data_IF_106076158511
#
_entry.id   IF_106076158511
#
_cell.length_a   1.000
_cell.length_b   1.000
_cell.length_c   1.000
_cell.angle_alpha   90.00
_cell.angle_beta   90.00
_cell.angle_gamma   90.00
#
_symmetry.space_group_name_H-M   'P 1'
#
loop_
_entity.id
_entity.type
_entity.pdbx_description
1 polymer ?
#
# COMPACT_ATOMS: atom_id res chain seq x y z
N UNK A 1 -0.09 24.92 2.15
CA UNK A 1 0.22 24.62 0.71
C UNK A 1 0.28 23.26 0.23
N UNK A 2 -0.05 22.58 -0.78
CA UNK A 2 -0.30 21.20 -1.29
C UNK A 2 1.57 21.34 -2.38
N UNK A 3 2.11 20.40 -2.10
CA UNK A 3 3.45 20.05 -3.40
C UNK A 3 4.56 20.13 -2.52
N UNK A 4 4.86 20.02 -1.17
CA UNK A 4 5.88 19.80 -0.09
C UNK A 4 6.64 18.44 -0.74
N UNK A 5 7.70 18.84 -1.37
CA UNK A 5 8.66 17.60 -1.71
C UNK A 5 9.62 17.31 -0.79
N UNK A 6 10.17 16.26 -0.49
CA UNK A 6 10.90 15.57 -0.17
C UNK A 6 11.70 14.76 -1.03
N UNK A 7 13.29 15.07 -1.23
CA UNK A 7 14.07 14.28 -2.02
C UNK A 7 15.42 13.66 -1.33
N UNK A 8 15.59 12.33 -1.39
CA UNK A 8 16.50 11.77 -1.14
C UNK A 8 17.75 11.00 -1.67
N UNK A 9 18.68 11.38 -1.93
CA UNK A 9 19.64 10.48 -3.04
C UNK A 9 20.33 9.02 -2.07
N UNK A 10 20.19 7.98 -1.90
CA UNK A 10 20.71 7.06 -1.22
C UNK A 10 22.15 6.96 -1.56
N UNK A 11 22.77 6.74 -2.33
CA UNK A 11 24.08 6.89 -2.65
C UNK A 11 25.07 7.99 -2.62
N UNK A 12 24.44 9.05 -2.27
CA UNK A 12 25.10 10.16 -1.69
C UNK A 12 24.96 10.52 -0.19
N UNK A 13 23.62 10.34 0.77
CA UNK A 13 22.99 10.05 1.84
C UNK A 13 22.83 11.64 1.59
N UNK A 14 22.15 12.27 0.51
CA UNK A 14 21.98 13.85 0.20
C UNK A 14 20.02 13.76 0.49
N UNK A 15 19.73 14.93 1.48
CA UNK A 15 18.54 14.54 2.46
C UNK A 15 18.03 16.27 1.52
N UNK A 16 17.24 16.74 0.89
CA UNK A 16 16.60 18.17 0.11
C UNK A 16 15.31 18.09 0.97
N UNK A 17 14.69 19.15 1.13
CA UNK A 17 13.36 20.04 1.45
C UNK A 17 13.01 21.04 0.12
N UNK A 18 11.92 20.30 -0.72
CA UNK A 18 11.86 21.43 -2.04
C UNK A 18 10.15 21.57 -2.21
N UNK A 19 9.64 22.08 -2.92
CA UNK A 19 8.93 22.67 -3.15
C UNK A 19 8.23 22.55 -4.37
N UNK A 20 7.61 21.95 -5.18
CA UNK A 20 6.98 21.17 -6.50
C UNK A 20 6.29 22.47 -7.25
N UNK A 21 6.29 22.79 -8.37
CA UNK A 21 5.94 24.13 -8.85
C UNK A 21 4.29 24.14 -8.52
N UNK A 22 3.42 25.28 -8.43
CA UNK A 22 2.13 25.55 -8.15
C UNK A 22 1.67 25.30 -9.42
N UNK A 23 1.94 25.67 -10.61
CA UNK A 23 1.42 25.54 -11.97
C UNK A 23 1.33 23.67 -12.03
N UNK A 24 2.15 23.13 -11.79
CA UNK A 24 1.63 21.78 -11.91
C UNK A 24 1.02 21.18 -10.79
N UNK A 25 0.84 21.34 -9.72
CA UNK A 25 -0.22 21.35 -8.28
C UNK A 25 -1.35 21.59 -9.18
N UNK A 26 -1.84 22.95 -10.04
CA UNK A 26 -3.23 23.15 -10.30
C UNK A 26 -3.14 22.18 -11.63
N UNK A 27 -2.33 21.98 -12.39
CA UNK A 27 -2.77 21.26 -13.87
C UNK A 27 -2.72 19.98 -13.54
N UNK A 28 -1.84 19.21 -12.63
CA UNK A 28 -2.11 17.42 -12.43
C UNK A 28 -2.95 17.23 -10.99
N UNK A 29 -3.04 17.95 -10.25
CA UNK A 29 -3.84 17.77 -8.97
C UNK A 29 -2.98 17.50 -7.41
N UNK A 30 -2.38 15.64 -7.64
CA UNK A 30 -1.91 14.76 -6.58
C UNK A 30 -1.69 13.76 -7.14
N UNK A 31 -1.20 12.35 -6.19
CA UNK A 31 -0.97 11.04 -6.81
C UNK A 31 -0.58 10.77 -8.20
N UNK A 32 -0.86 10.14 -8.76
CA UNK A 32 -0.23 9.61 -10.12
C UNK A 32 -0.25 10.70 -10.84
N UNK A 33 -1.51 11.26 -11.78
CA UNK A 33 -1.00 12.73 -12.49
C UNK A 33 -0.01 13.57 -11.85
N UNK A 34 0.04 13.90 -10.56
CA UNK A 34 1.39 14.33 -10.26
C UNK A 34 2.28 13.76 -10.73
N UNK A 35 2.75 13.01 -10.29
CA UNK A 35 3.68 11.75 -10.39
C UNK A 35 4.33 11.56 -11.82
N UNK A 36 3.24 11.38 -13.04
CA UNK A 36 3.49 10.92 -13.78
C UNK A 36 4.24 12.55 -14.87
N UNK A 37 3.55 13.86 -14.05
CA UNK A 37 4.57 14.97 -14.72
C UNK A 37 5.54 15.12 -14.22
N UNK A 38 6.31 14.60 -12.97
CA UNK A 38 7.19 14.55 -12.15
C UNK A 38 8.58 13.98 -13.12
N UNK A 39 7.75 12.47 -13.11
CA UNK A 39 8.94 11.24 -13.82
C UNK A 39 9.07 11.85 -15.92
N UNK A 40 8.29 12.76 -16.10
CA UNK A 40 8.35 12.80 -17.38
C UNK A 40 9.31 14.06 -17.87
N UNK A 41 9.51 14.70 -16.71
CA UNK A 41 10.21 15.81 -16.88
C UNK A 41 12.02 15.57 -16.60
N UNK A 42 12.10 14.21 -15.62
CA UNK A 42 13.64 14.01 -14.51
C UNK A 42 13.60 12.22 -15.51
N UNK A 43 12.84 11.54 -16.30
CA UNK A 43 12.85 10.09 -16.42
C UNK A 43 13.79 10.02 -18.08
N UNK A 44 15.13 9.30 -18.09
CA UNK A 44 15.71 9.13 -19.34
C UNK A 44 14.99 7.80 -19.79
N UNK A 45 14.00 7.70 -20.80
CA UNK A 45 13.33 6.68 -21.14
C UNK A 45 14.16 5.39 -21.92
N UNK A 46 15.64 5.78 -21.96
CA UNK A 46 16.76 4.69 -22.57
C UNK A 46 16.93 4.22 -21.19
N UNK A 47 16.72 4.42 -19.87
CA UNK A 47 18.17 3.65 -18.34
C UNK A 47 16.97 2.85 -18.21
N UNK A 48 17.71 1.84 -17.73
CA UNK A 48 17.01 0.35 -17.09
C UNK A 48 16.29 1.09 -15.76
N UNK A 49 14.74 1.02 -15.44
CA UNK A 49 14.18 1.15 -14.55
C UNK A 49 14.70 0.60 -12.80
N UNK A 50 15.46 -0.19 -13.34
CA UNK A 50 16.27 -0.92 -11.21
C UNK A 50 17.35 0.35 -11.71
N UNK A 51 17.96 1.08 -12.74
CA UNK A 51 19.38 1.65 -12.91
C UNK A 51 18.95 2.85 -11.21
N UNK A 52 20.24 3.21 -10.44
CA UNK A 52 20.30 3.86 -8.92
C UNK A 52 19.54 4.68 -9.40
N UNK A 53 19.69 5.79 -10.44
CA UNK A 53 19.22 7.41 -10.81
C UNK A 53 18.10 6.98 -10.95
N UNK A 54 17.09 6.28 -11.59
CA UNK A 54 15.52 5.45 -11.61
C UNK A 54 14.85 6.35 -10.45
N UNK A 55 13.83 7.45 -11.13
CA UNK A 55 13.26 7.96 -9.46
C UNK A 55 12.28 6.93 -9.09
N UNK A 56 11.96 6.79 -8.03
CA UNK A 56 10.65 6.08 -6.83
C UNK A 56 9.85 7.37 -6.19
N UNK A 57 8.71 7.53 -6.84
CA UNK A 57 8.35 8.60 -6.15
C UNK A 57 7.07 7.79 -5.15
N UNK A 58 6.94 8.63 -3.83
CA UNK A 58 5.68 8.20 -3.17
C UNK A 58 4.38 9.33 -3.24
N UNK A 59 3.41 9.76 -4.06
CA UNK A 59 2.95 10.64 -3.81
C UNK A 59 1.62 10.54 -3.15
N UNK A 60 1.00 11.63 -2.64
CA UNK A 60 -0.52 11.62 -1.83
C UNK A 60 -1.15 12.82 -2.99
N UNK A 61 -2.33 12.35 -2.66
CA UNK A 61 -3.53 14.23 -3.49
C UNK A 61 -3.71 15.08 -2.61
N UNK A 62 -4.55 15.83 -2.79
CA UNK A 62 -4.84 17.23 -1.92
C UNK A 62 -5.16 17.05 -0.50
N UNK A 63 -6.83 15.66 -0.67
CA UNK A 63 -7.38 15.11 0.25
C UNK A 63 -6.50 14.21 1.28
N UNK A 64 -5.79 13.48 0.55
CA UNK A 64 -5.19 12.52 1.78
C UNK A 64 -4.90 13.12 2.79
N UNK A 65 -5.64 12.29 3.93
CA UNK A 65 -5.54 12.56 5.33
C UNK A 65 -6.01 13.68 5.88
N UNK A 66 -6.83 14.29 5.43
CA UNK A 66 -8.01 15.69 5.33
C UNK A 66 -8.51 14.98 6.78
N UNK A 67 -8.87 13.48 6.32
CA UNK A 67 -10.25 12.87 7.19
C UNK A 67 -11.70 13.09 6.22
N UNK A 68 -11.86 13.79 4.90
CA UNK A 68 -12.74 12.96 3.78
C UNK A 68 -12.88 11.60 3.68
N UNK A 69 -13.39 11.56 3.13
CA UNK A 69 -14.26 9.97 2.86
C UNK A 69 -13.18 8.97 2.49
N UNK A 70 -12.64 8.03 2.61
CA UNK A 70 -11.85 6.90 1.94
C UNK A 70 -10.40 7.60 1.28
N UNK A 71 -9.92 9.30 2.19
CA UNK A 71 -8.93 9.81 1.52
C UNK A 71 -7.34 9.34 2.61
N UNK A 72 -7.36 8.05 2.65
CA UNK A 72 -6.07 7.28 3.16
C UNK A 72 -5.17 7.30 2.09
N UNK A 73 -5.74 7.46 0.88
CA UNK A 73 -4.31 6.77 -0.40
C UNK A 73 -3.76 7.56 -0.90
N UNK A 74 -2.81 6.78 -1.10
CA UNK A 74 -1.38 7.62 -1.89
C UNK A 74 -0.71 6.89 -3.25
N UNK A 75 -0.06 7.04 -3.84
CA UNK A 75 0.69 6.36 -5.06
C UNK A 75 2.41 6.03 -5.18
N UNK A 76 2.43 5.24 -5.43
CA UNK A 76 3.66 4.65 -5.43
C UNK A 76 3.52 4.54 -7.04
N UNK A 77 4.82 5.06 -7.99
CA UNK A 77 5.35 5.55 -9.11
C UNK A 77 6.76 5.46 -9.72
N UNK A 78 6.67 4.90 -10.47
CA UNK A 78 8.16 4.60 -10.98
C UNK A 78 7.91 4.15 -12.70
N UNK A 79 9.29 3.56 -12.99
CA UNK A 79 9.35 3.04 -14.21
C UNK A 79 9.07 1.78 -13.57
N UNK A 80 8.18 0.61 -14.15
CA UNK A 80 7.73 -0.98 -14.15
C UNK A 80 9.06 -1.67 -14.28
N UNK A 81 9.89 -2.37 -13.67
CA UNK A 81 10.28 -3.31 -14.18
C UNK A 81 10.40 -4.28 -14.99
N UNK A 82 9.47 -4.72 -14.73
CA UNK A 82 8.01 -5.69 -15.96
C UNK A 82 8.05 -5.64 -17.25
N UNK A 83 7.76 -4.08 -17.23
CA UNK A 83 7.11 -3.67 -18.87
C UNK A 83 8.22 -2.29 -19.27
N UNK A 84 9.07 -1.66 -18.35
CA UNK A 84 9.98 -0.60 -18.74
C UNK A 84 8.46 0.62 -18.99
N UNK A 85 7.35 0.47 -19.04
CA UNK A 85 6.64 1.37 -19.07
C UNK A 85 5.92 2.22 -17.64
N UNK A 86 5.47 3.12 -17.69
CA UNK A 86 4.65 3.92 -16.53
C UNK A 86 3.96 2.91 -15.56
N UNK A 87 4.63 3.02 -14.28
CA UNK A 87 4.20 2.00 -13.61
C UNK A 87 3.53 3.20 -11.99
N UNK A 88 2.36 2.52 -11.56
CA UNK A 88 1.44 2.96 -10.67
C UNK A 88 1.28 2.03 -9.85
N UNK A 89 1.19 1.88 -8.66
CA UNK A 89 0.68 1.40 -7.69
C UNK A 89 -0.04 2.19 -6.99
N UNK A 90 -1.55 1.92 -6.36
CA UNK A 90 -2.16 3.04 -5.45
C UNK A 90 -2.35 1.87 -3.79
N UNK A 91 -2.07 2.63 -2.75
CA UNK A 91 -2.02 1.81 -1.62
C UNK A 91 -3.08 2.53 -0.61
N UNK A 92 -4.07 1.79 0.17
CA UNK A 92 -4.84 2.27 1.28
C UNK A 92 -3.62 2.36 2.23
N UNK A 93 -4.41 2.24 3.52
CA UNK A 93 -3.99 2.23 5.05
C UNK A 93 -3.81 3.75 5.48
N UNK A 94 -2.22 3.78 6.70
CA UNK A 94 -2.36 5.21 6.64
C UNK A 94 -0.80 5.98 6.50
N UNK A 95 -0.09 5.15 5.55
CA UNK A 95 1.20 5.76 5.05
C UNK A 95 1.32 7.53 4.35
N UNK A 96 0.02 6.99 3.94
CA UNK A 96 -0.31 8.74 2.82
C UNK A 96 -0.48 9.69 3.92
N UNK A 97 -1.11 9.54 4.83
CA UNK A 97 -2.06 10.53 6.01
C UNK A 97 -0.59 10.83 6.65
N UNK A 98 0.16 9.69 7.36
CA UNK A 98 1.58 10.31 8.25
C UNK A 98 2.51 10.76 7.22
N UNK A 99 2.88 10.83 6.14
CA UNK A 99 3.79 11.52 5.24
C UNK A 99 3.60 12.82 5.24
N UNK A 100 1.99 13.27 4.69
CA UNK A 100 1.57 14.51 4.90
C UNK A 100 1.21 15.55 6.34
N UNK A 101 1.27 14.60 7.33
CA UNK A 101 1.64 14.82 9.38
C UNK A 101 2.49 14.89 8.89
N UNK A 102 3.69 14.30 8.45
CA UNK A 102 5.09 14.27 8.60
C UNK A 102 5.70 16.11 8.12
N UNK A 103 4.96 16.49 7.16
CA UNK A 103 4.87 17.82 6.41
C UNK A 103 5.50 17.49 4.62
N UNK A 104 4.73 16.49 4.47
CA UNK A 104 5.55 15.84 2.70
C UNK A 104 4.11 15.14 1.72
N UNK A 105 4.04 16.02 1.04
CA UNK A 105 3.28 15.45 0.08
C UNK A 105 3.60 14.26 -1.15
N UNK A 106 5.03 14.75 -0.86
CA UNK A 106 5.54 14.19 -2.49
C UNK A 106 7.02 13.57 -1.52
N UNK A 107 7.35 12.28 -1.59
CA UNK A 107 8.89 11.74 -1.47
C UNK A 107 9.42 10.87 -2.72
N UNK A 108 10.04 11.80 -3.01
CA UNK A 108 11.21 11.33 -3.78
C UNK A 108 12.64 10.71 -3.40
N UNK A 109 12.64 9.33 -4.39
CA UNK A 109 13.90 8.23 -3.81
C UNK A 109 14.60 8.18 -5.13
N UNK A 110 16.23 8.62 -5.22
CA UNK A 110 17.07 8.19 -6.00
C UNK A 110 18.38 7.68 -5.63
N UNK A 111 19.00 6.96 -6.42
CA UNK A 111 20.53 6.25 -5.54
C UNK A 111 20.52 4.71 -5.27
N UNK A 112 21.38 3.98 -5.17
CA UNK A 112 21.86 2.85 -4.07
C UNK A 112 22.50 3.14 -2.75
N UNK A 113 21.87 2.87 -1.87
CA UNK A 113 22.60 2.90 -0.78
C UNK A 113 23.88 1.60 -0.93
N UNK A 114 25.25 1.44 -0.30
CA UNK A 114 25.78 0.52 -0.62
C UNK A 114 25.64 -0.48 -0.10
N UNK A 115 24.93 -0.28 1.22
CA UNK A 115 24.19 -0.89 2.24
C UNK A 115 22.54 -1.19 2.63
N UNK A 116 21.86 -2.38 2.91
CA UNK A 116 20.33 -1.95 3.07
C UNK A 116 20.54 -1.05 4.24
N UNK A 117 19.31 -0.29 3.79
CA UNK A 117 18.44 1.06 4.71
C UNK A 117 16.80 0.31 4.83
N UNK A 118 17.16 1.63 5.81
CA UNK A 118 15.05 2.49 5.64
C UNK A 118 15.45 3.42 6.14
N UNK A 119 14.44 4.68 5.39
CA UNK A 119 14.08 5.96 5.78
C UNK A 119 13.57 5.86 6.98
N UNK A 120 13.66 6.89 7.90
CA UNK A 120 13.13 7.16 9.08
C UNK A 120 12.46 8.25 9.14
N UNK A 121 11.27 8.91 8.88
CA UNK A 121 10.76 10.30 8.71
C UNK A 121 9.76 10.76 10.21
N UNK A 122 10.23 11.58 10.81
CA UNK A 122 9.79 11.83 11.90
C UNK A 122 9.61 13.59 11.84
N UNK A 123 8.79 14.14 11.14
CA UNK A 123 8.16 15.61 11.29
C UNK A 123 9.46 15.51 10.37
N UNK A 124 10.41 17.30 10.84
CA UNK A 124 11.40 17.57 10.11
C UNK A 124 12.49 16.50 10.22
N UNK A 125 12.84 15.58 10.90
CA UNK A 125 13.80 15.14 10.87
C UNK A 125 13.99 13.75 10.14
N UNK A 126 14.76 13.81 8.89
CA UNK A 126 14.67 12.66 8.17
C UNK A 126 15.81 12.29 8.61
N UNK A 127 15.87 10.85 8.48
CA UNK A 127 17.29 9.87 8.62
C UNK A 127 17.29 8.54 7.57
N UNK A 128 18.64 8.52 7.47
CA UNK A 128 18.78 7.24 6.72
C UNK A 128 19.41 6.21 7.47
N UNK A 129 18.82 4.95 8.04
CA UNK A 129 19.20 4.07 8.96
C UNK A 129 19.88 2.80 8.64
N UNK A 130 20.47 2.04 9.47
CA UNK A 130 20.81 1.08 8.66
C UNK A 130 19.81 -0.39 8.89
N UNK A 131 19.49 -1.31 7.61
CA UNK A 131 18.67 -2.15 8.02
C UNK A 131 19.09 -3.81 7.18
N UNK A 132 20.34 -3.94 7.45
CA UNK A 132 21.58 -5.13 7.28
C UNK A 132 21.09 -6.36 8.23
N UNK A 133 20.16 -5.90 9.33
CA UNK A 133 19.86 -6.75 10.39
C UNK A 133 18.59 -7.21 9.95
N UNK A 134 17.51 -6.56 9.10
CA UNK A 134 16.62 -7.12 8.20
C UNK A 134 16.60 -7.73 7.42
N UNK A 135 17.75 -7.41 6.47
CA UNK A 135 17.56 -7.88 5.14
C UNK A 135 17.86 -8.98 4.43
N UNK A 136 17.10 -10.00 4.28
CA UNK A 136 17.19 -11.60 3.74
C UNK A 136 16.67 -12.47 5.24
N UNK A 137 15.92 -11.63 6.47
CA UNK A 137 15.55 -12.07 7.24
C UNK A 137 14.57 -12.47 7.93
N UNK A 138 14.01 -10.95 7.96
CA UNK A 138 12.74 -10.29 8.19
C UNK A 138 12.05 -10.27 7.66
N UNK A 139 10.49 -10.69 7.20
CA UNK A 139 9.46 -10.94 6.38
C UNK A 139 8.95 -9.05 6.33
N UNK A 140 8.00 -9.00 5.68
CA UNK A 140 7.42 -7.42 5.46
C UNK A 140 6.43 -7.19 7.06
N UNK A 141 5.86 -7.87 7.47
CA UNK A 141 5.40 -7.75 9.13
C UNK A 141 6.26 -7.41 10.62
N UNK A 142 7.23 -8.22 10.48
CA UNK A 142 8.54 -8.64 11.29
C UNK A 142 8.82 -7.40 11.04
N UNK A 143 9.72 -6.77 10.10
CA UNK A 143 9.78 -5.75 9.52
C UNK A 143 9.71 -4.28 10.22
N UNK A 144 8.33 -4.22 10.07
CA UNK A 144 7.07 -3.22 10.21
C UNK A 144 7.47 -3.25 11.83
N UNK A 145 7.61 -4.43 12.52
CA UNK A 145 7.16 -4.10 14.58
C UNK A 145 8.44 -4.02 14.48
N UNK A 146 9.83 -4.35 14.34
CA UNK A 146 11.33 -4.16 14.70
C UNK A 146 11.79 -2.73 14.25
N UNK A 147 11.26 -2.29 13.04
CA UNK A 147 11.39 -0.93 12.92
C UNK A 147 10.88 0.29 14.32
N UNK A 148 9.74 -0.43 14.54
CA UNK A 148 8.87 0.64 15.34
C UNK A 148 9.71 0.35 16.76
N UNK A 149 10.06 -0.80 16.83
CA UNK A 149 10.55 -0.54 18.35
C UNK A 149 12.16 0.02 18.09
N UNK A 150 13.15 -0.05 16.97
CA UNK A 150 13.87 0.28 16.95
C UNK A 150 14.08 2.42 16.81
N UNK A 151 13.05 2.32 16.25
CA UNK A 151 12.96 4.04 16.26
C UNK A 151 12.11 4.56 17.58
N UNK A 152 11.66 3.51 18.34
CA UNK A 152 10.81 3.88 19.67
C UNK A 152 9.67 4.79 19.48
N UNK A 153 8.79 4.28 18.57
CA UNK A 153 7.69 5.07 18.12
C UNK A 153 6.73 4.13 17.55
N UNK A 154 5.81 3.26 18.74
CA UNK A 154 4.72 1.73 18.36
C UNK A 154 3.89 2.94 17.55
N UNK A 155 3.85 4.38 16.79
CA UNK A 155 2.64 4.54 16.31
C UNK A 155 2.85 5.29 14.97
N UNK A 156 4.57 5.01 14.54
CA UNK A 156 4.96 4.91 13.18
C UNK A 156 4.42 3.87 12.19
N UNK A 157 4.11 4.71 10.93
CA UNK A 157 3.91 3.47 9.72
C UNK A 157 5.09 2.97 9.18
N UNK A 158 4.95 1.87 8.90
CA UNK A 158 6.16 1.68 7.93
C UNK A 158 5.38 0.89 6.87
N UNK A 159 5.98 1.14 5.80
CA UNK A 159 5.90 0.44 4.47
C UNK A 159 7.48 -0.45 4.10
N UNK A 160 7.51 -1.71 3.72
CA UNK A 160 8.62 -2.53 3.76
C UNK A 160 8.41 -3.24 2.40
N UNK A 161 9.43 -4.26 1.85
CA UNK A 161 9.78 -4.87 0.94
C UNK A 161 9.90 -5.90 1.50
N UNK A 162 9.47 -7.53 1.24
CA UNK A 162 10.19 -8.40 1.56
C UNK A 162 11.23 -9.26 1.20
N UNK A 163 11.28 -10.39 1.03
CA UNK A 163 12.02 -11.56 0.15
C UNK A 163 12.22 -10.81 -1.43
N UNK A 164 11.08 -10.96 -2.01
CA UNK A 164 10.74 -10.76 -3.24
C UNK A 164 10.99 -9.32 -3.97
N UNK A 165 11.19 -8.29 -2.81
CA UNK A 165 11.90 -7.04 -3.10
C UNK A 165 13.43 -6.76 -3.29
N UNK A 166 13.79 -8.07 -2.17
CA UNK A 166 15.11 -7.64 -1.82
C UNK A 166 15.98 -9.04 -2.57
N UNK A 167 14.90 -9.17 -3.47
CA UNK A 167 15.39 -10.14 -4.72
C UNK A 167 15.05 -9.71 -5.87
N UNK A 168 15.15 -8.53 -6.24
CA UNK A 168 14.33 -8.06 -7.26
C UNK A 168 13.03 -8.67 -8.32
N UNK A 169 12.64 -9.38 -7.93
CA UNK A 169 11.48 -10.06 -8.56
C UNK A 169 10.73 -8.99 -9.18
N UNK A 170 10.15 -9.08 -10.83
CA UNK A 170 10.03 -7.60 -11.25
C UNK A 170 8.41 -7.25 -10.58
N UNK A 171 7.38 -8.16 -10.23
CA UNK A 171 6.35 -8.26 -9.91
C UNK A 171 5.91 -7.97 -7.95
N UNK A 172 7.64 -7.75 -7.47
CA UNK A 172 7.12 -7.85 -6.30
C UNK A 172 6.68 -6.38 -5.35
N UNK A 173 6.00 -6.71 -4.46
CA UNK A 173 5.14 -5.07 -3.89
C UNK A 173 5.56 -4.42 -2.79
N UNK A 174 5.05 -3.66 -2.22
CA UNK A 174 5.64 -2.87 -0.60
C UNK A 174 4.20 -3.00 -0.19
N UNK A 175 4.97 -3.55 1.05
CA UNK A 175 3.37 -3.86 2.04
C UNK A 175 3.54 -2.66 3.13
N UNK A 176 1.90 -2.75 3.68
CA UNK A 176 2.11 -1.63 4.99
C UNK A 176 0.65 -1.71 5.84
N UNK A 177 1.09 -1.06 6.86
CA UNK A 177 -0.07 -1.24 7.76
C UNK A 177 -0.81 -2.23 7.52
N UNK A 178 0.11 -3.80 8.35
CA UNK A 178 -0.75 -4.64 8.27
C UNK A 178 -1.32 -5.51 7.34
N UNK A 179 -0.56 -5.26 6.00
CA UNK A 179 -1.22 -6.25 5.14
C UNK A 179 -2.38 -5.30 3.80
N UNK A 180 -2.11 -3.93 3.84
CA UNK A 180 -2.04 -2.77 2.94
C UNK A 180 -0.75 -3.27 1.69
N UNK A 181 -1.15 -3.83 0.28
CA UNK A 181 -0.04 -3.71 -0.58
C UNK A 181 -0.09 -2.73 -1.36
N UNK A 182 0.97 -2.49 -2.05
CA UNK A 182 1.09 -1.60 -3.64
C UNK A 182 1.05 -2.69 -4.53
N UNK A 183 0.34 -3.20 -5.22
CA UNK A 183 0.60 -4.73 -5.39
C UNK A 183 0.66 -4.84 -6.89
N UNK A 184 0.56 -3.77 -7.81
CA UNK A 184 1.26 -4.02 -8.96
C UNK A 184 2.44 -3.58 -9.26
N UNK A 185 2.87 -3.47 -10.46
CA UNK A 185 4.09 -2.57 -11.45
C UNK A 185 5.03 -3.17 -10.85
N UNK A 186 5.66 -3.88 -9.67
CA UNK A 186 6.79 -3.94 -9.61
C UNK A 186 7.45 -2.90 -8.57
N UNK A 187 6.85 -2.08 -7.56
CA UNK A 187 7.29 -1.10 -7.14
C UNK A 187 8.04 -1.67 -5.76
N UNK A 188 7.96 -2.61 -5.26
CA UNK A 188 9.46 -3.63 -4.33
C UNK A 188 10.00 -3.82 -4.97
N UNK A 189 10.31 -4.01 -6.11
CA UNK A 189 11.64 -4.52 -7.34
C UNK A 189 12.33 -3.09 -7.46
N UNK A 190 11.92 -2.05 -7.30
CA UNK A 190 12.05 -0.83 -7.76
C UNK A 190 12.85 0.07 -6.42
N UNK A 191 12.38 -0.24 -5.39
CA UNK A 191 12.55 -0.12 -4.00
C UNK A 191 13.82 -1.05 -3.33
N UNK A 192 13.82 -2.50 -3.78
CA UNK A 192 14.89 -3.15 -3.39
C UNK A 192 16.14 -2.65 -4.35
N UNK A 193 16.42 -2.33 -5.72
CA UNK A 193 17.03 -2.24 -6.55
C UNK A 193 18.28 -0.74 -5.69
N UNK A 194 17.41 0.05 -4.79
CA UNK A 194 17.78 1.05 -3.89
C UNK A 194 18.80 0.25 -2.58
N UNK A 195 18.36 -0.31 -2.22
CA UNK A 195 19.17 -1.28 -1.27
C UNK A 195 17.96 -0.92 -0.11
N UNK A 196 16.44 -0.11 -0.37
CA UNK A 196 15.92 0.34 0.62
C UNK A 196 14.48 -0.96 1.33
N UNK A 197 15.07 -1.67 2.18
CA UNK A 197 14.13 -2.25 3.22
C UNK A 197 12.94 -1.60 3.34
N UNK A 198 12.96 -0.55 3.93
CA UNK A 198 11.56 0.02 4.40
C UNK A 198 11.40 1.80 4.66
N UNK A 199 10.50 2.42 4.53
CA UNK A 199 10.05 3.49 4.82
C UNK A 199 9.10 4.08 6.19
N UNK A 200 9.80 4.02 7.27
CA UNK A 200 9.19 4.60 8.26
C UNK A 200 8.67 6.27 8.63
N UNK A 201 7.44 6.34 9.22
CA UNK A 201 6.69 7.67 9.37
C UNK A 201 6.14 8.44 10.34
N UNK A 202 6.37 8.79 10.87
CA UNK A 202 5.16 9.76 12.31
C UNK A 202 5.57 11.30 11.51
N UNK A 203 4.21 11.96 11.66
CA UNK A 203 3.87 12.85 11.39
C UNK A 203 2.97 13.82 12.45
N UNK A 204 2.73 14.65 12.86
CA UNK A 204 2.44 15.45 14.16
C UNK A 204 1.71 16.57 13.83
N UNK A 205 2.18 16.84 12.26
CA UNK A 205 1.45 17.93 11.67
C UNK A 205 -0.16 18.02 11.39
N UNK A 206 -1.16 18.99 11.77
CA UNK A 206 -2.09 18.79 11.52
C UNK A 206 -2.40 19.70 9.69
N UNK A 207 -3.01 18.64 8.56
CA UNK A 207 -3.42 19.25 7.64
C UNK A 207 -3.89 19.75 7.21
N UNK A 208 -3.61 21.36 7.05
CA UNK A 208 -4.36 22.66 6.53
C UNK A 208 -5.62 22.14 5.74
N UNK A 209 -6.53 22.77 6.16
CA UNK A 209 -7.84 22.76 5.68
C UNK A 209 -8.52 24.20 5.20
N UNK A 210 -8.87 24.49 3.97
CA UNK A 210 -9.38 26.54 3.78
C UNK A 210 -11.03 26.84 4.80
N UNK A 211 -11.70 25.58 4.47
CA UNK A 211 -13.13 25.81 5.28
C UNK A 211 -13.07 24.41 6.11
N UNK A 212 -13.24 25.01 7.04
CA UNK A 212 -12.82 23.41 8.57
C UNK A 212 -14.05 22.99 9.04
N UNK A 213 -15.21 23.52 9.15
CA UNK A 213 -16.10 23.21 9.18
C UNK A 213 -17.33 23.03 8.41
N UNK A 214 -17.25 23.95 6.90
CA UNK A 214 -18.00 23.11 5.84
C UNK A 214 -17.13 21.54 5.17
N UNK A 215 -16.18 21.55 5.28
CA UNK A 215 -15.37 20.41 4.97
C UNK A 215 -16.41 19.27 5.97
N UNK A 216 -15.82 19.13 7.29
CA UNK A 216 -16.69 18.14 8.37
C UNK A 216 -17.92 18.27 7.84
N UNK A 217 -18.61 19.15 8.02
CA UNK A 217 -20.55 18.87 7.45
C UNK A 217 -20.23 18.12 6.36
N UNK A 218 -20.25 18.63 4.68
CA UNK A 218 -19.73 17.43 3.65
C UNK A 218 -19.17 16.42 3.85
N UNK A 219 -17.93 16.02 4.89
CA UNK A 219 -17.38 14.85 4.83
C UNK A 219 -18.19 13.70 5.64
N UNK A 220 -19.75 14.34 6.66
CA UNK A 220 -20.79 13.29 7.60
C UNK A 220 -21.83 12.98 6.69
N UNK A 221 -22.22 14.32 5.39
CA UNK A 221 -22.71 14.18 4.81
C UNK A 221 -22.46 12.86 3.75
N UNK A 222 -21.24 12.70 3.26
CA UNK A 222 -20.56 11.86 2.33
C UNK A 222 -20.61 10.78 3.27
N UNK A 223 -20.02 10.32 4.61
CA UNK A 223 -19.97 9.33 5.04
C UNK A 223 -21.24 8.48 4.96
N UNK A 224 -22.42 9.41 5.75
CA UNK A 224 -23.99 8.94 5.76
C UNK A 224 -24.14 8.76 4.40
N UNK A 225 -24.07 9.27 3.30
CA UNK A 225 -24.52 8.53 1.59
C UNK A 225 -23.64 6.94 1.40
N UNK A 226 -22.63 7.07 1.92
CA UNK A 226 -21.73 5.71 1.61
C UNK A 226 -22.05 4.54 2.64
N UNK A 227 -22.94 4.42 3.60
CA UNK A 227 -23.03 3.60 4.79
C UNK A 227 -24.33 3.41 4.12
N UNK A 228 -25.61 4.44 3.66
CA UNK A 228 -26.71 3.60 3.11
C UNK A 228 -26.72 3.14 2.15
N UNK A 229 -25.54 2.63 1.22
CA UNK A 229 -25.16 2.03 0.57
C UNK A 229 -24.96 0.38 0.69
N UNK A 230 -25.60 -0.66 -0.29
CA UNK A 230 -25.92 -1.90 -0.16
C UNK A 230 -24.68 -2.63 -0.37
N UNK A 231 -23.72 -1.84 -1.29
CA UNK A 231 -22.44 -2.19 -1.99
C UNK A 231 -21.36 -1.61 -0.78
N UNK A 232 -21.18 -0.82 0.29
CA UNK A 232 -20.76 -0.93 1.49
C UNK A 232 -20.95 -1.73 2.50
N UNK A 233 -22.68 -2.49 2.38
CA UNK A 233 -22.69 -3.18 3.72
C UNK A 233 -21.98 -4.21 3.58
N UNK A 234 -22.24 -4.62 1.95
CA UNK A 234 -21.21 -5.95 1.41
C UNK A 234 -19.99 -6.12 1.74
N UNK A 235 -19.13 -5.05 1.30
CA UNK A 235 -18.08 -5.16 1.69
C UNK A 235 -17.41 -4.64 2.81
N UNK A 236 -18.53 -4.43 4.26
CA UNK A 236 -18.09 -4.06 5.29
C UNK A 236 -18.18 -5.68 5.85
N UNK A 237 -19.49 -6.50 5.74
CA UNK A 237 -19.78 -7.49 6.04
C UNK A 237 -18.45 -8.82 5.48
N UNK A 238 -18.34 -9.04 4.50
CA UNK A 238 -17.76 -10.23 3.34
C UNK A 238 -16.21 -9.71 3.10
N UNK A 239 -15.89 -8.43 3.23
CA UNK A 239 -14.79 -7.79 2.60
C UNK A 239 -14.64 -8.18 1.15
N UNK A 240 -13.84 -7.84 0.59
CA UNK A 240 -13.70 -7.75 -1.15
C UNK A 240 -13.45 -9.03 -2.07
N UNK A 241 -13.07 -10.19 -0.86
CA UNK A 241 -13.44 -11.29 -1.21
C UNK A 241 -14.80 -12.49 -0.84
N UNK A 242 -15.71 -11.32 -0.84
CA UNK A 242 -17.18 -11.18 -0.84
C UNK A 242 -17.98 -11.32 -2.48
N UNK A 243 -17.07 -11.06 -3.42
CA UNK A 243 -17.33 -11.20 -4.84
C UNK A 243 -17.05 -11.98 -5.45
N UNK A 244 -16.53 -13.42 -4.85
CA UNK A 244 -15.95 -14.58 -5.32
C UNK A 244 -17.29 -14.90 -5.49
N UNK A 245 -18.30 -15.14 -5.21
CA UNK A 245 -19.18 -16.09 -5.61
C UNK A 245 -20.69 -15.75 -6.70
N UNK A 246 -20.08 -13.96 -6.79
CA UNK A 246 -21.03 -13.02 -7.86
C UNK A 246 -20.44 -13.48 -8.76
N UNK A 247 -18.80 -13.02 -8.92
CA UNK A 247 -18.13 -13.28 -10.22
C UNK A 247 -17.96 -14.70 -10.81
N UNK A 248 -18.10 -15.44 -9.91
CA UNK A 248 -17.88 -17.01 -10.47
C UNK A 248 -19.27 -17.01 -11.19
N UNK A 249 -20.59 -16.79 -10.66
CA UNK A 249 -21.67 -16.80 -11.59
C UNK A 249 -21.76 -16.16 -12.66
N UNK A 250 -21.07 -15.33 -12.81
CA UNK A 250 -21.16 -14.02 -13.67
C UNK A 250 -19.94 -14.46 -14.68
N UNK A 251 -19.47 -15.96 -14.36
CA UNK A 251 -17.77 -16.59 -15.47
C UNK A 251 -16.91 -15.11 -15.52
N UNK A 252 -17.17 -14.37 -14.42
CA UNK A 252 -15.67 -13.15 -14.03
C UNK A 252 -14.34 -13.19 -13.59
N UNK A 253 -14.80 -14.64 -12.22
CA UNK A 253 -13.55 -14.86 -11.67
C UNK A 253 -12.77 -16.16 -12.72
N UNK A 254 -11.86 -15.65 -12.23
CA UNK A 254 -10.72 -16.75 -13.47
C UNK A 254 -10.28 -18.03 -12.65
N UNK A 255 -10.34 -19.18 -13.12
CA UNK A 255 -10.45 -20.39 -13.01
C UNK A 255 -9.72 -21.45 -13.54
N UNK A 256 -8.91 -21.82 -12.81
CA UNK A 256 -7.55 -22.80 -14.05
C UNK A 256 -7.41 -21.59 -14.97
N UNK A 257 -6.87 -20.38 -15.02
CA UNK A 257 -6.24 -19.73 -15.44
C UNK A 257 -7.42 -19.40 -16.68
N UNK A 258 -8.46 -19.31 -17.00
CA UNK A 258 -9.29 -19.37 -17.53
C UNK A 258 -9.55 -20.59 -19.03
N UNK A 259 -9.09 -21.21 -17.97
CA UNK A 259 -9.53 -22.86 -19.14
C UNK A 259 -10.51 -23.46 -18.30
N UNK A 260 -10.79 -23.23 -17.36
CA UNK A 260 -12.18 -23.73 -16.58
C UNK A 260 -13.28 -22.81 -16.43
N UNK A 261 -14.67 -23.27 -17.01
CA UNK A 261 -15.91 -22.80 -16.53
C UNK A 261 -16.49 -22.28 -15.76
N UNK A 262 -16.30 -23.09 -14.50
CA UNK A 262 -16.63 -23.39 -13.46
C UNK A 262 -15.34 -23.77 -12.60
N UNK A 263 -15.70 -23.77 -10.77
CA UNK A 263 -14.69 -24.43 -9.99
C UNK A 263 -15.30 -24.99 -8.75
N UNK A 264 -15.79 -25.91 -8.96
CA UNK A 264 -16.72 -26.06 -7.51
C UNK A 264 -16.65 -25.57 -6.12
N UNK A 265 -15.59 -25.50 -5.69
CA UNK A 265 -14.77 -25.19 -4.65
C UNK A 265 -14.78 -23.25 -4.39
N UNK A 266 -15.44 -22.99 -5.42
CA UNK A 266 -15.04 -21.23 -5.23
C UNK A 266 -15.99 -20.88 -3.65
N UNK A 267 -17.02 -21.47 -2.69
CA UNK A 267 -17.71 -20.60 -2.05
C UNK A 267 -16.80 -21.64 -0.99
N UNK A 268 -16.29 -22.05 -0.68
CA UNK A 268 -15.14 -23.05 0.31
C UNK A 268 -14.59 -21.94 0.53
N UNK A 269 -14.14 -20.92 -0.36
CA UNK A 269 -13.11 -19.95 -0.80
C UNK A 269 -13.49 -18.40 -0.53
N UNK A 270 -14.54 -18.19 -0.11
CA UNK A 270 -15.26 -17.06 -0.41
C UNK A 270 -15.31 -16.11 0.97
N UNK A 271 -15.69 -14.49 0.55
CA UNK A 271 -15.66 -14.02 1.95
C UNK A 271 -17.01 -14.06 2.39
N UNK A 272 -17.84 -15.19 2.19
CA UNK A 272 -18.75 -15.84 3.09
C UNK A 272 -19.08 -17.10 4.31
N UNK A 273 -17.83 -17.73 3.37
CA UNK A 273 -17.08 -19.13 3.90
C UNK A 273 -15.92 -18.58 5.52
N UNK A 274 -15.00 -17.24 4.53
CA UNK A 274 -14.57 -16.20 5.75
C UNK A 274 -15.35 -15.94 6.89
N UNK A 275 -16.43 -15.14 6.40
CA UNK A 275 -17.04 -14.81 7.80
C UNK A 275 -17.81 -15.65 8.33
N UNK A 276 -18.53 -16.70 8.09
CA UNK A 276 -18.96 -17.69 8.92
C UNK A 276 -17.81 -18.51 10.09
N UNK A 277 -16.64 -18.17 9.51
CA UNK A 277 -15.88 -19.55 10.03
C UNK A 277 -14.84 -19.04 11.25
N UNK A 278 -13.93 -17.99 10.28
CA UNK A 278 -12.35 -17.49 10.60
C UNK A 278 -12.58 -16.10 11.03
N UNK A 279 -13.79 -15.53 10.66
CA UNK A 279 -13.49 -13.54 11.04
C UNK A 279 -13.45 -13.27 12.26
N UNK A 280 -12.88 -12.09 12.87
CA UNK A 280 -12.72 -12.16 14.25
C UNK A 280 -13.06 -10.24 13.96
N UNK A 281 -12.73 -9.86 12.72
CA UNK A 281 -13.03 -8.31 12.94
C UNK A 281 -12.61 -7.23 11.22
N UNK A 282 -13.08 -6.29 11.31
CA UNK A 282 -12.65 -6.09 9.98
C UNK A 282 -11.54 -4.65 10.33
N UNK A 283 -10.65 -4.52 9.50
CA UNK A 283 -9.83 -3.17 9.24
C UNK A 283 -10.19 -2.02 8.60
N UNK A 284 -10.51 -1.09 8.76
CA UNK A 284 -10.44 0.35 8.06
C UNK A 284 -9.14 0.84 7.50
N UNK A 285 -8.98 1.62 6.15
CA UNK A 285 -7.78 2.37 6.25
C UNK A 285 -8.19 3.85 6.42
N UNK A 286 -7.00 4.86 6.75
CA UNK A 286 -7.73 6.10 7.09
C UNK A 286 -8.87 6.84 6.64
N UNK A 287 -9.54 7.34 8.07
CA UNK A 287 -10.99 7.79 6.51
C UNK A 287 -11.99 7.43 6.50
N UNK A 288 -12.02 5.91 6.14
CA UNK A 288 -12.63 4.66 5.05
C UNK A 288 -13.95 4.54 6.35
N UNK A 289 -15.11 4.50 5.98
CA UNK A 289 -16.41 3.86 6.81
C UNK A 289 -16.66 2.50 6.21
N UNK A 290 -15.74 2.17 5.04
CA UNK A 290 -16.31 0.76 4.51
C UNK A 290 -15.91 -0.22 5.33
N UNK A 291 -14.72 -0.32 5.74
CA UNK A 291 -14.08 -1.35 6.41
C UNK A 291 -13.65 -2.95 5.81
N UNK A 292 -13.48 -2.69 4.57
CA UNK A 292 -13.79 -3.75 3.89
C UNK A 292 -12.38 -4.65 3.88
N UNK A 293 -11.15 -4.61 4.95
CA UNK A 293 -10.22 -5.41 5.85
C UNK A 293 -10.64 -6.43 6.64
N UNK A 294 -10.29 -7.56 6.53
CA UNK A 294 -10.83 -8.73 7.34
C UNK A 294 -9.42 -8.86 8.43
N UNK A 295 -9.77 -8.80 9.34
CA UNK A 295 -9.15 -9.58 10.49
C UNK A 295 -9.63 -11.11 11.06
N UNK A 296 -8.74 -12.25 10.79
CA UNK A 296 -8.89 -13.67 11.07
C UNK A 296 -8.07 -14.23 12.00
N UNK A 297 -8.67 -15.33 12.53
CA UNK A 297 -8.32 -16.38 13.73
C UNK A 297 -8.10 -17.71 13.10
N UNK A 298 -7.09 -18.74 13.33
CA UNK A 298 -7.26 -19.77 12.71
C UNK A 298 -6.75 -20.17 13.89
N UNK A 299 -7.30 -21.06 14.78
CA UNK A 299 -6.34 -21.37 16.48
C UNK A 299 -5.89 -22.55 16.05
N UNK A 300 -6.46 -23.61 15.38
CA UNK A 300 -5.18 -24.90 15.60
C UNK A 300 -5.13 -25.36 13.97
N UNK A 301 -4.49 -26.34 14.43
CA UNK A 301 -4.39 -27.12 13.21
C UNK A 301 -2.72 -26.74 11.96
N UNK A 302 -2.46 -27.15 10.98
CA UNK A 302 -1.27 -27.06 10.34
C UNK A 302 -1.30 -25.56 9.60
N UNK A 303 -2.36 -24.87 9.56
CA UNK A 303 -2.54 -23.45 8.68
C UNK A 303 -3.10 -22.26 10.23
N UNK A 304 -2.71 -22.70 11.35
CA UNK A 304 -2.67 -22.15 12.42
C UNK A 304 -2.44 -20.26 12.24
N UNK A 305 -2.77 -19.32 12.61
CA UNK A 305 -2.15 -17.87 12.73
C UNK A 305 -2.19 -17.50 13.47
N UNK A 306 -2.31 -16.24 13.73
CA UNK A 306 -1.85 -15.64 15.35
C UNK A 306 -3.04 -14.76 15.08
N UNK A 307 -3.46 -13.98 16.44
CA UNK A 307 -5.04 -13.42 16.44
C UNK A 307 -4.67 -11.92 15.70
N UNK A 308 -5.81 -11.58 15.49
CA UNK A 308 -5.54 -10.49 14.40
C UNK A 308 -5.04 -10.73 12.86
N UNK A 309 -4.98 -12.10 12.42
CA UNK A 309 -4.27 -11.85 11.31
C UNK A 309 -4.55 -11.53 10.07
N UNK A 310 -4.24 -10.72 8.82
CA UNK A 310 -4.82 -10.28 7.92
C UNK A 310 -5.72 -11.21 7.17
N UNK A 311 -6.87 -11.08 7.31
CA UNK A 311 -7.59 -11.92 5.92
C UNK A 311 -7.48 -11.93 4.59
N UNK A 312 -7.50 -12.74 3.72
CA UNK A 312 -7.59 -12.56 2.33
C UNK A 312 -8.19 -11.40 1.39
N UNK A 313 -7.69 -10.69 0.42
CA UNK A 313 -8.53 -10.02 -0.12
C UNK A 313 -8.73 -10.79 -1.36
N UNK A 314 -9.88 -10.38 -2.68
CA UNK A 314 -10.76 -11.22 -3.49
C UNK A 314 -9.32 -11.79 -4.45
N UNK A 315 -8.19 -10.87 -4.67
CA UNK A 315 -7.56 -11.36 -5.67
C UNK A 315 -6.44 -12.47 -5.22
N UNK A 316 -6.60 -12.13 -3.70
CA UNK A 316 -5.50 -13.27 -2.90
C UNK A 316 -5.80 -14.74 -3.31
N UNK A 317 -7.94 -14.74 -2.87
CA UNK A 317 -8.21 -16.08 -3.19
C UNK A 317 -8.23 -16.50 -4.53
N UNK A 318 -8.67 -15.94 -5.47
CA UNK A 318 -8.06 -15.76 -7.20
C UNK A 318 -6.96 -16.51 -7.51
N UNK A 319 -5.95 -15.81 -6.84
CA UNK A 319 -4.59 -16.56 -7.12
C UNK A 319 -3.82 -18.15 -6.26
N UNK A 320 -4.44 -18.18 -5.57
CA UNK A 320 -3.99 -19.09 -5.04
C UNK A 320 -5.29 -19.96 -5.06
N UNK A 321 -6.29 -19.80 -4.96
CA UNK A 321 -7.62 -20.41 -4.29
C UNK A 321 -8.33 -21.14 -6.35
N UNK A 322 -8.88 -20.18 -6.57
CA UNK A 322 -9.85 -20.38 -7.87
C UNK A 322 -8.67 -20.93 -9.49
N UNK A 323 -7.16 -20.17 -9.38
CA UNK A 323 -6.55 -20.73 -10.51
C UNK A 323 -5.84 -21.22 -10.16
N UNK A 324 -5.63 -22.54 -9.29
CA UNK A 324 -5.12 -23.31 -8.79
C UNK A 324 -6.07 -24.23 -8.57
N UNK A 325 -7.29 -24.31 -8.56
CA UNK A 325 -8.35 -25.23 -8.24
C UNK A 325 -8.06 -25.69 -6.90
N UNK A 326 -7.73 -24.47 -5.72
CA UNK A 326 -7.32 -25.27 -4.61
C UNK A 326 -9.14 -24.75 -3.71
N UNK A 327 -9.18 -25.37 -2.98
CA UNK A 327 -10.29 -25.06 -2.03
C UNK A 327 -10.62 -24.77 -0.76
N UNK A 328 -9.06 -24.80 -0.61
CA UNK A 328 -8.65 -25.24 1.04
C UNK A 328 -8.41 -23.51 1.78
N UNK A 329 -9.56 -22.78 2.26
CA UNK A 329 -8.95 -21.23 2.48
C UNK A 329 -8.05 -21.40 3.28
N UNK A 330 -8.21 -22.11 4.51
CA UNK A 330 -6.93 -22.03 5.86
C UNK A 330 -5.56 -21.70 4.97
N UNK A 331 -5.66 -23.15 4.32
CA UNK A 331 -4.11 -23.26 3.33
C UNK A 331 -3.55 -21.74 2.21
N UNK A 332 -4.61 -20.96 1.80
CA UNK A 332 -4.61 -19.65 0.99
C UNK A 332 -4.49 -18.69 1.68
N UNK A 333 -4.54 -19.16 3.14
CA UNK A 333 -4.04 -17.54 4.31
C UNK A 333 -2.86 -17.93 4.68
N UNK A 334 -2.54 -19.09 5.02
CA UNK A 334 -1.20 -19.06 5.33
C UNK A 334 -0.41 -18.82 4.79
#
# INVERSE_FOLDING_TARGET
MFGRLLKIDLSTGKIQKDKTSSKWVGDFIGGSGLAARLLWEETDPARDPLDPRSPFLWVTGPLTGTGGPATGRFSLCGRSPQTGLWGESNIGGFIGPELRRAGYDILWITGCSPQPVYIWIHDDAVEICPAGHLWGKADTYETQILIREEVSEPRARVAAIGLAGENLVPFANVMADHGRAAGRTGMGALMGSKNLKAVAIRGNRKIPLAQVEEFKQLCKAANKTLLEQNMTSIFNSLGTSGSADYLQIIGDMPQKYWTAPTFDGASQISGAEMASTILTGNRACHGCVIGCGREIYIQEGPYATAPKSKGPEYETICSFGSQLLVNNLPMIIK
#
